data_IF_804585713611
#
_entry.id   IF_804585713611
#
_cell.length_a   1.000
_cell.length_b   1.000
_cell.length_c   1.000
_cell.angle_alpha   90.00
_cell.angle_beta   90.00
_cell.angle_gamma   90.00
#
_symmetry.space_group_name_H-M   'P 1'
#
loop_
_entity.id
_entity.type
_entity.pdbx_description
1 polymer ?
#
# COMPACT_ATOMS: atom_id res chain seq x y z
N UNK A 1 -13.01 -20.41 -12.42
CA UNK A 1 -12.02 -21.20 -12.78
C UNK A 1 -12.49 -21.36 -14.05
N UNK A 2 -13.57 -22.13 -14.28
CA UNK A 2 -13.95 -22.73 -15.73
C UNK A 2 -14.25 -21.91 -16.97
N UNK A 3 -14.77 -20.76 -16.92
CA UNK A 3 -14.76 -19.27 -17.89
C UNK A 3 -13.55 -19.02 -18.39
N UNK A 4 -12.56 -19.21 -17.37
CA UNK A 4 -11.10 -18.75 -17.89
C UNK A 4 -10.08 -19.82 -18.52
N UNK A 5 -10.81 -21.28 -18.22
CA UNK A 5 -10.43 -22.56 -18.41
C UNK A 5 -10.69 -22.70 -20.13
N UNK A 6 -11.72 -22.33 -20.71
CA UNK A 6 -12.74 -22.19 -21.74
C UNK A 6 -11.83 -21.05 -23.13
N UNK A 7 -10.86 -20.08 -22.36
CA UNK A 7 -10.31 -19.20 -23.27
C UNK A 7 -8.76 -19.49 -23.40
N UNK A 8 -8.20 -19.90 -22.37
CA UNK A 8 -6.98 -20.72 -22.23
C UNK A 8 -5.93 -21.46 -21.01
N UNK A 9 -6.61 -22.59 -20.66
CA UNK A 9 -6.30 -23.69 -20.62
C UNK A 9 -4.98 -23.78 -19.73
N UNK A 10 -3.77 -23.05 -20.37
CA UNK A 10 -2.54 -23.02 -19.39
C UNK A 10 -2.68 -21.73 -18.25
N UNK A 11 -3.76 -20.64 -18.74
CA UNK A 11 -3.74 -19.64 -17.56
C UNK A 11 -4.24 -20.17 -16.31
N UNK A 12 -4.75 -21.26 -16.03
CA UNK A 12 -5.63 -21.82 -14.98
C UNK A 12 -4.27 -22.47 -14.23
N UNK A 13 -3.90 -23.45 -15.13
CA UNK A 13 -2.48 -24.00 -14.35
C UNK A 13 -1.48 -22.87 -13.78
N UNK A 14 -1.58 -21.66 -14.59
CA UNK A 14 -0.74 -21.00 -14.10
C UNK A 14 -1.18 -20.59 -12.58
N UNK A 15 -2.37 -19.90 -12.37
CA UNK A 15 -3.05 -19.16 -11.66
C UNK A 15 -3.59 -20.30 -10.58
N UNK A 16 -3.90 -21.57 -10.77
CA UNK A 16 -2.97 -22.69 -9.61
C UNK A 16 -2.20 -22.32 -8.75
N UNK A 17 -1.49 -22.34 -9.10
CA UNK A 17 0.26 -22.26 -8.73
C UNK A 17 0.46 -20.96 -8.48
N UNK A 18 -0.50 -19.84 -8.77
CA UNK A 18 0.30 -18.47 -7.68
C UNK A 18 0.33 -18.48 -6.52
N UNK A 19 1.56 -18.08 -6.07
CA UNK A 19 1.26 -17.81 -4.84
C UNK A 19 0.37 -16.59 -4.06
N UNK A 20 0.08 -16.82 -2.49
CA UNK A 20 -0.54 -16.17 -2.07
C UNK A 20 -0.63 -14.06 -2.22
N UNK A 21 0.84 -14.15 -2.15
CA UNK A 21 1.44 -13.17 -2.13
C UNK A 21 1.64 -12.35 -3.64
N UNK A 22 0.49 -13.09 -4.42
CA UNK A 22 0.19 -12.44 -5.46
C UNK A 22 -0.90 -11.65 -6.30
N UNK A 23 -2.10 -12.77 -5.19
CA UNK A 23 -3.74 -12.65 -5.75
C UNK A 23 -4.42 -11.85 -4.28
N UNK A 24 -4.65 -11.01 -4.71
CA UNK A 24 -5.51 -9.97 -3.29
C UNK A 24 -6.72 -11.12 -2.94
N UNK A 25 -7.28 -11.90 -3.60
CA UNK A 25 -8.62 -12.74 -3.08
C UNK A 25 -8.09 -13.36 -2.54
N UNK A 26 -6.64 -13.91 -2.29
CA UNK A 26 -6.21 -15.11 -1.57
C UNK A 26 -5.63 -14.42 -0.41
N UNK A 27 -5.44 -12.75 0.17
CA UNK A 27 -5.21 -11.99 0.98
C UNK A 27 -5.46 -12.11 2.31
N UNK A 28 -5.03 -12.11 3.60
CA UNK A 28 -5.78 -12.20 4.89
C UNK A 28 -6.42 -11.10 5.10
N UNK A 29 -7.87 -11.51 5.23
CA UNK A 29 -8.69 -10.32 6.01
C UNK A 29 -8.52 -9.81 6.97
N UNK A 30 -7.20 -10.46 7.80
CA UNK A 30 -7.11 -9.93 9.19
C UNK A 30 -6.08 -8.53 8.77
N UNK A 31 -5.49 -8.97 8.42
CA UNK A 31 -4.48 -7.32 8.02
C UNK A 31 -5.15 -6.23 7.06
N UNK A 32 -6.13 -6.48 6.36
CA UNK A 32 -6.95 -5.15 6.11
C UNK A 32 -5.83 -4.44 5.37
N UNK A 33 -5.48 -4.77 4.27
CA UNK A 33 -4.66 -4.65 3.23
C UNK A 33 -4.89 -4.50 1.93
N UNK A 34 -5.36 -3.62 1.09
CA UNK A 34 -5.94 -4.01 -0.22
C UNK A 34 -5.33 -3.19 -1.48
N UNK A 35 -3.97 -2.99 -1.30
CA UNK A 35 -2.47 -1.87 -1.87
C UNK A 35 -1.84 -3.43 -2.15
N UNK A 36 -0.96 -3.70 -3.56
CA UNK A 36 -0.07 -4.31 -3.86
C UNK A 36 0.64 -3.71 -5.11
N UNK A 37 1.00 -2.18 -4.88
CA UNK A 37 1.79 -1.48 -5.90
C UNK A 37 2.98 -1.29 -5.09
N UNK A 38 3.60 -1.02 -6.53
CA UNK A 38 5.86 -0.92 -6.41
C UNK A 38 5.57 0.03 -6.38
N UNK A 39 4.59 1.11 -5.84
CA UNK A 39 4.49 2.81 -5.03
C UNK A 39 5.44 2.87 -4.05
N UNK A 40 5.66 1.78 -2.70
CA UNK A 40 6.75 1.76 -1.84
C UNK A 40 8.38 2.01 -2.94
N UNK A 41 8.11 0.73 -3.54
CA UNK A 41 9.82 1.03 -4.40
C UNK A 41 10.20 2.06 -5.21
N UNK A 42 9.17 2.88 -5.91
CA UNK A 42 9.25 3.70 -6.86
C UNK A 42 9.46 5.11 -5.75
N UNK A 43 8.84 5.20 -4.67
CA UNK A 43 8.86 6.32 -3.73
C UNK A 43 9.77 6.68 -3.22
N UNK A 44 10.63 5.68 -2.68
CA UNK A 44 12.21 4.98 -2.34
C UNK A 44 12.83 5.50 -3.12
N UNK A 45 13.35 4.76 -4.18
CA UNK A 45 14.17 5.24 -5.63
C UNK A 45 13.72 6.86 -5.66
N UNK A 46 12.92 7.33 -5.94
CA UNK A 46 12.69 8.64 -5.96
C UNK A 46 13.32 9.24 -5.38
N UNK A 47 12.90 9.18 -3.92
CA UNK A 47 14.09 10.24 -2.43
C UNK A 47 15.35 9.33 -2.50
N UNK A 48 16.38 8.20 -2.88
CA UNK A 48 17.80 8.26 -2.93
C UNK A 48 18.35 8.73 -4.39
N UNK A 49 17.19 8.49 -5.30
CA UNK A 49 18.14 8.79 -6.15
C UNK A 49 18.89 10.04 -6.47
N UNK A 50 18.79 11.35 -6.01
CA UNK A 50 19.84 12.47 -5.92
C UNK A 50 21.20 11.82 -5.20
N UNK A 51 20.71 11.14 -4.07
CA UNK A 51 21.80 10.85 -3.15
C UNK A 51 23.02 9.64 -3.79
N UNK A 52 22.47 8.99 -4.64
CA UNK A 52 22.92 7.69 -4.68
C UNK A 52 24.82 7.51 -5.15
N UNK A 53 25.15 9.07 -5.92
CA UNK A 53 26.39 9.27 -6.39
C UNK A 53 27.11 10.00 -5.39
N UNK A 54 26.98 10.06 -3.90
CA UNK A 54 27.32 10.76 -2.81
C UNK A 54 27.67 9.68 -2.02
N UNK A 55 29.04 9.73 -1.18
CA UNK A 55 29.50 9.26 -0.30
C UNK A 55 27.88 8.97 0.62
N UNK A 56 28.23 7.05 1.04
CA UNK A 56 27.22 6.63 1.95
C UNK A 56 26.69 7.09 2.76
N UNK A 57 28.06 8.32 3.73
CA UNK A 57 27.29 9.02 4.91
C UNK A 57 26.41 10.17 4.66
N UNK A 58 26.29 10.65 3.12
CA UNK A 58 25.26 11.79 2.72
C UNK A 58 24.71 11.21 2.44
N UNK A 59 24.02 9.64 1.53
CA UNK A 59 23.39 9.28 1.52
C UNK A 59 21.97 8.62 2.98
N UNK A 60 22.93 8.39 3.58
CA UNK A 60 21.80 8.26 5.00
C UNK A 60 21.70 9.24 5.92
N UNK A 61 22.37 10.57 5.95
CA UNK A 61 22.00 11.51 6.79
C UNK A 61 20.86 12.49 5.73
N UNK A 62 20.64 12.68 4.66
CA UNK A 62 19.41 12.74 3.65
C UNK A 62 18.36 11.54 3.76
N UNK A 63 17.72 10.12 4.30
CA UNK A 63 17.75 9.76 4.30
C UNK A 63 17.05 9.82 5.89
N UNK A 64 17.46 10.15 6.90
CA UNK A 64 17.07 10.12 7.77
C UNK A 64 16.67 11.97 8.38
N UNK A 65 17.24 12.80 7.29
CA UNK A 65 16.55 14.02 6.94
C UNK A 65 14.80 13.84 6.56
N UNK A 66 14.47 13.05 5.50
CA UNK A 66 13.48 12.92 4.73
C UNK A 66 12.68 12.13 5.67
N UNK A 67 12.95 10.88 6.48
CA UNK A 67 12.47 10.02 7.41
C UNK A 67 11.67 11.41 8.25
N UNK A 68 12.56 12.14 9.14
CA UNK A 68 12.16 12.90 10.39
C UNK A 68 11.21 13.95 9.75
N UNK A 69 11.50 14.49 8.71
CA UNK A 69 10.33 15.62 7.76
C UNK A 69 9.18 14.71 7.72
N UNK A 70 8.88 13.54 7.18
CA UNK A 70 8.13 13.07 7.20
C UNK A 70 7.23 12.40 8.25
N UNK A 71 7.88 12.25 9.45
CA UNK A 71 7.18 11.73 10.54
C UNK A 71 6.79 13.08 11.28
N UNK A 72 7.28 13.94 11.00
CA UNK A 72 7.20 15.26 11.99
C UNK A 72 5.86 16.05 11.61
N UNK A 73 5.72 15.58 9.86
CA UNK A 73 4.22 16.14 9.24
C UNK A 73 3.32 15.46 9.72
N UNK A 74 3.55 14.13 10.15
CA UNK A 74 2.49 13.36 9.83
C UNK A 74 2.14 13.25 11.66
N UNK A 75 3.12 13.49 12.42
CA UNK A 75 2.76 13.45 13.84
C UNK A 75 1.83 15.00 13.92
N UNK A 76 2.06 15.95 13.66
CA UNK A 76 1.31 17.08 13.50
C UNK A 76 0.06 16.99 12.77
N UNK A 77 -0.13 16.61 12.26
CA UNK A 77 -1.61 15.76 11.54
C UNK A 77 -2.07 14.93 12.81
N UNK A 78 -1.73 13.83 13.10
CA UNK A 78 -2.15 12.97 14.28
C UNK A 78 -2.49 13.87 15.36
N UNK A 79 -1.95 14.66 15.93
CA UNK A 79 -2.54 16.01 16.75
C UNK A 79 -3.58 16.76 16.94
N UNK A 80 -4.01 16.65 15.91
CA UNK A 80 -4.80 17.45 15.39
C UNK A 80 -5.96 16.40 15.16
N UNK A 81 -6.05 15.33 14.91
CA UNK A 81 -7.22 14.51 14.15
C UNK A 81 -7.65 13.58 15.73
N UNK A 82 -8.78 14.13 15.51
CA UNK A 82 -10.14 13.30 16.87
C UNK A 82 -9.94 11.75 16.72
N UNK A 83 -10.10 11.39 17.71
CA UNK A 83 -10.12 9.73 17.98
C UNK A 83 -11.05 8.39 17.14
N UNK A 84 -12.03 9.19 16.34
CA UNK A 84 -13.06 8.70 15.88
C UNK A 84 -12.43 9.08 14.41
N UNK A 85 -11.98 10.00 14.07
CA UNK A 85 -12.28 10.86 12.71
C UNK A 85 -11.37 10.19 11.44
N UNK A 86 -12.32 9.53 10.15
CA UNK A 86 -11.37 8.84 9.34
C UNK A 86 -9.93 9.63 9.16
N UNK A 87 -9.13 8.94 8.74
CA UNK A 87 -8.16 8.84 7.80
C UNK A 87 -8.51 10.09 6.56
N UNK A 88 -7.77 10.88 5.97
CA UNK A 88 -8.13 11.57 4.47
C UNK A 88 -8.00 10.30 3.70
N UNK A 89 -7.47 9.38 3.15
CA UNK A 89 -7.98 8.41 2.53
C UNK A 89 -9.06 7.39 2.39
N UNK A 90 -9.50 7.17 3.73
CA UNK A 90 -10.23 6.22 4.25
C UNK A 90 -12.02 7.10 3.72
N UNK A 91 -11.75 8.17 4.38
CA UNK A 91 -13.03 9.55 4.66
C UNK A 91 -12.84 10.09 2.25
N UNK A 92 -12.22 9.85 1.53
CA UNK A 92 -11.80 9.72 0.05
C UNK A 92 -12.67 8.39 -0.39
N UNK A 93 -11.85 7.18 0.15
CA UNK A 93 -12.48 6.20 -0.80
C UNK A 93 -14.02 5.72 -0.62
N UNK A 94 -14.42 6.61 0.85
CA UNK A 94 -16.06 6.16 1.90
C UNK A 94 -16.33 6.83 0.91
N UNK A 95 -16.40 8.24 0.19
CA UNK A 95 -16.94 9.39 -0.43
C UNK A 95 -17.59 8.61 -2.02
N UNK A 96 -16.01 8.03 -2.60
CA UNK A 96 -16.18 7.42 -3.80
C UNK A 96 -16.95 6.39 -4.28
N UNK A 97 -16.76 5.46 -2.97
CA UNK A 97 -17.77 4.60 -3.21
C UNK A 97 -19.11 4.08 -2.14
N UNK A 98 -19.37 5.68 -2.07
CA UNK A 98 -20.78 6.31 -1.97
C UNK A 98 -21.71 6.59 -2.76
N UNK A 99 -21.10 7.44 -3.83
CA UNK A 99 -21.60 7.43 -4.94
C UNK A 99 -22.21 6.88 -5.86
N UNK A 100 -20.72 5.76 -5.80
CA UNK A 100 -21.05 4.80 -6.82
C UNK A 100 -22.63 3.84 -5.70
N UNK A 101 -22.39 3.61 -4.63
CA UNK A 101 -23.18 2.58 -3.66
C UNK A 101 -24.72 3.05 -4.58
N UNK A 102 -25.00 4.56 -5.02
CA UNK A 102 -26.58 4.98 -5.53
C UNK A 102 -27.02 4.02 -6.79
N UNK A 103 -26.12 2.94 -7.30
CA UNK A 103 -26.48 2.28 -8.94
C UNK A 103 -26.65 1.02 -8.32
N UNK A 104 -26.75 0.92 -7.11
CA UNK A 104 -26.70 -0.20 -6.16
C UNK A 104 -28.11 -0.87 -5.68
N UNK A 105 -29.26 -1.94 -6.05
CA UNK A 105 -30.20 -1.97 -5.33
C UNK A 105 -30.54 -3.08 -4.44
N UNK A 106 -30.60 -2.69 -3.17
CA UNK A 106 -31.16 -4.05 -2.00
C UNK A 106 -32.80 -4.56 -2.20
N UNK A 107 -31.84 -5.86 -1.54
CA UNK A 107 -33.45 -6.77 -1.22
C UNK A 107 -32.72 -7.06 0.08
N UNK A 108 -34.32 -7.28 1.39
CA UNK A 108 -33.26 -8.02 2.72
C UNK A 108 -34.12 -9.10 2.38
N UNK A 109 -32.74 -10.03 2.94
CA UNK A 109 -33.27 -11.35 3.34
C UNK A 109 -33.44 -11.51 4.92
N UNK A 110 -34.17 -13.29 4.96
CA UNK A 110 -34.15 -13.25 6.47
C UNK A 110 -32.87 -13.29 7.13
N UNK A 111 -33.18 -12.80 8.93
CA UNK A 111 -31.88 -13.06 9.53
C UNK A 111 -30.59 -12.36 9.27
N UNK A 112 -31.72 -10.90 8.87
CA UNK A 112 -30.07 -9.57 9.29
C UNK A 112 -29.21 -9.87 7.68
N UNK A 113 -29.17 -10.70 6.22
CA UNK A 113 -28.75 -10.40 5.23
C UNK A 113 -29.32 -10.06 4.41
N UNK A 114 -28.65 -9.66 3.26
CA UNK A 114 -28.73 -8.89 2.62
C UNK A 114 -29.09 -9.19 0.76
N UNK A 115 -29.68 -9.22 -0.19
CA UNK A 115 -28.84 -9.03 -1.64
C UNK A 115 -28.86 -8.01 -2.15
N UNK A 116 -27.79 -7.55 -2.78
CA UNK A 116 -28.00 -6.54 -3.18
C UNK A 116 -27.16 -6.99 -4.67
N UNK A 117 -28.52 -5.93 -5.40
CA UNK A 117 -28.08 -6.24 -6.88
C UNK A 117 -27.33 -4.96 -8.00
N UNK A 118 -26.48 -4.96 -8.48
CA UNK A 118 -25.44 -4.54 -9.21
C UNK A 118 -25.42 -4.73 -10.43
N UNK A 119 -26.35 -4.29 -12.01
CA UNK A 119 -27.04 -4.24 -12.97
C UNK A 119 -27.37 -5.40 -13.00
N UNK A 120 -26.97 -6.68 -13.86
CA UNK A 120 -27.40 -7.88 -13.19
C UNK A 120 -26.53 -9.05 -12.41
N UNK A 121 -25.79 -8.48 -11.85
CA UNK A 121 -25.15 -9.88 -11.22
C UNK A 121 -25.85 -9.00 -9.27
N UNK A 122 -25.84 -10.00 -8.33
CA UNK A 122 -26.32 -10.23 -7.03
C UNK A 122 -25.33 -10.56 -6.41
N UNK A 123 -25.08 -9.95 -5.02
CA UNK A 123 -24.27 -10.19 -4.21
C UNK A 123 -24.66 -10.33 -2.60
N UNK A 124 -24.52 -11.34 -1.77
CA UNK A 124 -25.52 -11.02 -0.91
C UNK A 124 -24.36 -10.44 0.51
N UNK A 125 -24.61 -9.85 1.45
CA UNK A 125 -24.17 -9.14 2.23
C UNK A 125 -24.70 -9.46 3.94
N UNK A 126 -23.66 -9.82 4.18
CA UNK A 126 -24.12 -9.72 5.92
C UNK A 126 -22.88 -8.25 6.23
N UNK A 127 -24.12 -7.85 7.50
CA UNK A 127 -23.72 -6.37 7.79
C UNK A 127 -22.62 -6.69 9.44
N UNK A 128 -23.30 -7.67 10.20
CA UNK A 128 -22.52 -7.98 11.73
C UNK A 128 -21.64 -8.44 11.14
N UNK A 129 -21.26 -9.09 10.49
CA UNK A 129 -19.70 -9.88 10.04
C UNK A 129 -19.07 -8.75 9.07
N UNK A 130 -19.46 -7.64 8.74
CA UNK A 130 -18.90 -6.58 7.49
C UNK A 130 -18.46 -7.74 6.39
N UNK A 131 -19.09 -8.03 5.69
CA UNK A 131 -18.92 -9.16 5.00
C UNK A 131 -19.63 -8.53 3.32
N UNK A 132 -19.12 -8.69 2.47
CA UNK A 132 -19.60 -9.10 1.10
C UNK A 132 -19.77 -9.79 0.01
N UNK A 133 -20.37 -10.23 -0.57
CA UNK A 133 -19.93 -11.49 -1.62
C UNK A 133 -19.14 -10.54 -2.80
N UNK A 134 -18.55 -9.40 -2.52
CA UNK A 134 -17.71 -8.73 -3.63
C UNK A 134 -16.07 -9.11 -3.10
N UNK A 135 -15.82 -9.26 -1.86
CA UNK A 135 -14.99 -9.55 -1.00
C UNK A 135 -13.74 -8.11 -0.68
N UNK A 136 -14.06 -7.28 -1.41
CA UNK A 136 -13.80 -6.00 -1.29
C UNK A 136 -13.54 -4.99 0.24
N UNK A 137 -14.34 -5.31 0.90
CA UNK A 137 -14.61 -5.29 2.45
C UNK A 137 -14.14 -5.43 3.12
N UNK A 138 -13.87 -7.03 3.20
CA UNK A 138 -12.79 -7.47 3.78
C UNK A 138 -11.69 -7.95 3.32
N UNK A 139 -11.36 -7.08 2.33
CA UNK A 139 -9.95 -6.89 1.82
C UNK A 139 -9.20 -5.72 2.42
N UNK A 140 -10.00 -4.75 2.10
CA UNK A 140 -10.05 -2.90 2.29
C UNK A 140 -10.27 -2.50 4.13
N UNK A 141 -10.99 -3.61 4.31
CA UNK A 141 -11.57 -2.74 6.02
C UNK A 141 -12.32 -1.40 5.77
N UNK A 142 -12.81 -1.23 4.58
CA UNK A 142 -13.68 0.02 4.39
C UNK A 142 -15.01 -0.85 3.44
N UNK A 143 -16.19 -0.54 3.59
CA UNK A 143 -17.18 -0.79 3.28
C UNK A 143 -17.17 -0.44 1.66
N UNK A 144 -17.59 -1.60 1.00
CA UNK A 144 -17.72 -1.44 -0.77
C UNK A 144 -18.74 -1.11 -1.46
N UNK A 145 -19.14 -0.59 -2.06
CA UNK A 145 -20.12 0.41 -2.45
C UNK A 145 -21.55 -0.80 -2.37
N UNK A 146 -21.40 -1.84 -2.52
CA UNK A 146 -22.47 -2.68 -2.25
C UNK A 146 -23.05 -2.65 -0.39
N UNK A 147 -21.86 -3.05 0.13
CA UNK A 147 -21.80 -2.49 1.92
C UNK A 147 -22.77 -1.51 1.79
N UNK A 148 -22.08 -0.52 1.68
CA UNK A 148 -22.36 1.21 1.80
C UNK A 148 -24.09 0.98 1.43
N UNK A 149 -24.63 0.40 0.26
CA UNK A 149 -26.22 0.37 -0.35
C UNK A 149 -26.82 -0.10 1.29
N UNK A 150 -26.51 -1.29 1.61
CA UNK A 150 -27.18 -1.95 2.48
C UNK A 150 -26.84 -0.77 3.97
N UNK A 151 -25.44 -0.16 4.22
CA UNK A 151 -25.54 0.72 5.43
C UNK A 151 -26.87 1.32 5.14
N UNK A 152 -26.48 2.66 4.43
CA UNK A 152 -27.75 2.98 3.70
C UNK A 152 -29.30 3.04 4.01
N UNK A 153 -29.90 1.91 3.31
CA UNK A 153 -30.98 0.99 3.13
C UNK A 153 -31.33 1.06 4.87
N UNK A 154 -30.34 1.14 5.65
CA UNK A 154 -30.52 0.68 7.38
C UNK A 154 -30.75 2.01 8.28
N UNK A 155 -30.42 2.75 7.46
CA UNK A 155 -30.32 4.56 8.05
C UNK A 155 -29.07 4.36 8.93
N UNK A 156 -28.09 2.99 8.83
CA UNK A 156 -27.12 3.50 9.92
C UNK A 156 -25.97 4.58 9.36
N UNK A 157 -24.76 4.70 10.27
CA UNK A 157 -23.17 5.41 10.11
C UNK A 157 -22.30 4.86 9.05
N UNK A 158 -21.80 5.34 8.26
CA UNK A 158 -20.90 4.27 7.55
C UNK A 158 -19.64 4.30 8.07
N UNK A 159 -19.48 5.52 8.60
CA UNK A 159 -17.93 5.48 9.36
C UNK A 159 -17.75 4.59 10.57
N UNK A 160 -19.02 4.61 11.02
CA UNK A 160 -18.72 2.61 12.12
C UNK A 160 -18.58 1.70 11.63
N UNK A 161 -18.30 1.29 10.27
CA UNK A 161 -18.15 0.51 9.83
C UNK A 161 -16.85 0.19 8.82
N UNK A 162 -16.52 1.48 8.90
CA UNK A 162 -15.22 1.17 8.73
C UNK A 162 -14.28 0.92 9.54
N UNK A 163 -12.88 0.03 9.14
CA UNK A 163 -12.37 -0.65 9.72
C UNK A 163 -11.53 0.55 11.13
N UNK A 164 -11.02 0.06 12.39
CA UNK A 164 -10.60 1.19 13.34
C UNK A 164 -8.74 1.27 12.70
N UNK A 165 -8.44 0.72 11.59
CA UNK A 165 -6.74 0.96 11.72
C UNK A 165 -7.23 2.28 10.73
N UNK A 166 -8.41 2.62 10.67
CA UNK A 166 -8.25 4.15 9.39
C UNK A 166 -8.99 5.18 10.11
N UNK A 167 -8.73 5.08 11.51
CA UNK A 167 -9.63 6.09 12.20
C UNK A 167 -7.99 6.83 12.91
N UNK A 168 -8.24 8.07 13.36
CA UNK A 168 -7.37 8.70 13.82
C UNK A 168 -6.62 7.89 15.13
N UNK A 169 -7.17 7.44 15.84
CA UNK A 169 -6.41 6.70 17.30
C UNK A 169 -5.42 5.71 16.77
N UNK A 170 -5.75 5.17 15.67
CA UNK A 170 -4.98 4.06 15.15
C UNK A 170 -3.56 4.76 14.80
N UNK A 171 -3.95 6.17 13.89
CA UNK A 171 -2.94 6.71 13.02
C UNK A 171 -2.10 7.48 14.52
N UNK A 172 -2.72 8.11 15.27
CA UNK A 172 -1.86 8.71 17.03
C UNK A 172 -1.07 7.46 16.79
N UNK A 173 -1.02 6.53 17.29
CA UNK A 173 -0.20 5.30 17.87
C UNK A 173 0.65 5.08 16.36
N UNK A 174 0.07 5.24 15.63
CA UNK A 174 1.12 4.70 14.33
C UNK A 174 2.17 5.53 14.32
N UNK A 175 1.87 7.31 14.49
CA UNK A 175 3.12 7.97 14.62
C UNK A 175 3.62 8.62 15.90
N UNK A 176 3.20 7.62 16.97
CA UNK A 176 3.76 8.28 18.28
C UNK A 176 4.92 8.55 18.93
N UNK A 177 5.99 7.93 18.07
CA UNK A 177 7.16 7.55 18.08
C UNK A 177 7.62 8.12 17.51
N UNK A 178 8.57 9.25 18.00
CA UNK A 178 9.72 10.28 16.89
C UNK A 178 11.06 9.64 16.80
N UNK A 179 11.52 10.47 15.93
CA UNK A 179 13.00 10.08 15.27
C UNK A 179 14.13 11.53 15.55
N UNK A 180 14.62 11.38 16.65
CA UNK A 180 15.61 12.49 17.56
C UNK A 180 16.29 12.96 16.47
N UNK A 181 16.45 14.28 16.04
CA UNK A 181 18.07 14.66 15.27
C UNK A 181 19.27 14.21 15.69
N UNK A 182 20.00 13.64 14.62
CA UNK A 182 21.44 13.59 14.78
C UNK A 182 22.27 14.47 15.12
N UNK A 183 23.16 14.76 15.85
CA UNK A 183 24.60 16.12 16.19
C UNK A 183 25.40 15.60 14.86
N UNK A 184 25.60 16.89 14.40
CA UNK A 184 26.52 17.10 13.61
C UNK A 184 28.13 16.17 13.97
N UNK A 185 29.13 15.80 12.90
CA UNK A 185 29.75 15.05 13.41
C UNK A 185 30.95 15.94 13.85
N UNK A 186 30.98 17.03 14.10
CA UNK A 186 31.55 17.84 14.97
C UNK A 186 31.60 18.06 16.30
N UNK A 187 30.67 17.57 16.70
CA UNK A 187 29.49 17.27 18.52
C UNK A 187 29.89 16.05 18.42
N UNK A 188 29.96 15.33 17.95
CA UNK A 188 30.64 13.74 18.05
C UNK A 188 31.10 13.26 19.19
N UNK A 189 31.29 12.76 20.04
CA UNK A 189 32.49 12.15 21.15
C UNK A 189 33.55 11.29 20.27
N UNK A 190 34.72 11.69 20.85
CA UNK A 190 35.84 11.04 19.89
C UNK A 190 35.56 9.51 20.81
N UNK A 191 35.43 8.35 19.77
CA UNK A 191 35.59 7.57 20.03
C UNK A 191 37.01 6.52 19.87
N UNK A 192 37.84 5.52 20.53
CA UNK A 192 38.93 5.23 20.53
C UNK A 192 38.46 3.67 19.80
N UNK A 193 38.02 3.86 18.15
CA UNK A 193 37.33 2.98 17.10
C UNK A 193 38.88 3.07 15.76
N UNK A 194 39.38 1.57 16.23
CA UNK A 194 40.05 1.42 14.53
C UNK A 194 39.75 2.20 13.13
N UNK A 195 40.38 2.74 12.95
CA UNK A 195 40.31 3.32 11.25
C UNK A 195 40.16 2.49 10.37
N UNK A 196 38.87 2.40 9.38
CA UNK A 196 38.36 1.40 8.62
C UNK A 196 39.04 1.76 7.50
N UNK A 197 40.42 1.93 6.91
CA UNK A 197 40.87 2.12 6.03
C UNK A 197 39.65 1.95 4.17
N UNK A 198 40.21 2.53 3.14
CA UNK A 198 38.85 2.19 2.41
C UNK A 198 39.51 0.88 1.61
N UNK A 199 38.37 -0.12 1.13
CA UNK A 199 38.76 -1.31 0.54
C UNK A 199 40.19 -0.60 -0.66
N UNK A 200 41.04 -1.58 -0.85
CA UNK A 200 41.60 -1.50 -2.12
C UNK A 200 41.10 -1.56 -3.55
N UNK A 201 40.86 -0.20 -4.09
CA UNK A 201 39.69 -0.05 -5.14
C UNK A 201 40.83 -0.22 -6.48
N UNK A 202 40.70 -1.51 -7.00
CA UNK A 202 41.16 -1.25 -8.87
C UNK A 202 39.76 -0.93 -9.54
N UNK A 203 40.07 0.12 -9.89
CA UNK A 203 39.11 1.16 -10.73
C UNK A 203 39.54 -0.32 -12.09
N UNK A 204 38.44 -0.92 -12.51
CA UNK A 204 38.65 -1.02 -14.27
C UNK A 204 38.65 0.16 -14.74
N UNK A 205 39.55 -0.30 -15.95
CA UNK A 205 39.63 0.90 -17.17
C UNK A 205 37.70 1.46 -17.78
N UNK A 206 38.02 2.91 -17.59
CA UNK A 206 36.68 3.91 -18.10
C UNK A 206 35.59 4.26 -16.78
N UNK A 207 34.93 5.21 -17.75
CA UNK A 207 34.25 5.40 -16.85
C UNK A 207 32.73 4.51 -16.27
N UNK A 208 32.38 4.59 -15.20
CA UNK A 208 31.47 3.59 -14.87
C UNK A 208 30.20 4.69 -15.23
N UNK A 209 29.43 3.46 -16.44
CA UNK A 209 28.00 4.13 -16.78
C UNK A 209 26.99 4.33 -16.08
N UNK A 210 26.35 5.31 -15.47
CA UNK A 210 25.44 6.19 -14.98
C UNK A 210 23.94 5.52 -15.51
N UNK A 211 23.83 4.79 -16.28
CA UNK A 211 22.66 4.13 -16.53
C UNK A 211 22.83 2.67 -16.72
N UNK A 212 22.28 1.88 -16.34
CA UNK A 212 22.19 0.63 -16.45
C UNK A 212 21.98 0.19 -18.35
N UNK A 213 23.35 -0.73 -18.39
CA UNK A 213 23.48 -1.17 -19.46
C UNK A 213 22.53 -2.04 -19.92
N UNK A 214 21.55 -2.28 -21.13
CA UNK A 214 21.02 -3.17 -21.92
C UNK A 214 21.33 -4.39 -22.01
N UNK A 215 20.23 -5.43 -21.63
CA UNK A 215 20.57 -6.57 -21.84
C UNK A 215 20.23 -7.38 -22.90
N UNK A 216 21.09 -8.16 -23.15
CA UNK A 216 20.50 -8.75 -24.55
C UNK A 216 18.63 -8.73 -25.20
N UNK A 217 17.96 -9.50 -23.94
CA UNK A 217 16.27 -9.01 -24.34
C UNK A 217 15.72 -8.22 -23.45
N UNK A 218 16.51 -7.16 -23.96
CA UNK A 218 15.27 -6.23 -23.15
C UNK A 218 14.73 -5.14 -24.72
N UNK A 219 13.80 -5.47 -25.48
CA UNK A 219 13.18 -4.69 -26.13
C UNK A 219 12.97 -3.40 -26.34
N UNK A 220 13.56 -3.03 -27.15
CA UNK A 220 13.44 -1.33 -27.34
C UNK A 220 11.83 -0.77 -26.78
N UNK A 221 11.59 -0.04 -26.21
CA UNK A 221 10.67 0.74 -26.01
C UNK A 221 10.56 1.98 -26.69
N UNK A 222 10.17 1.76 -28.07
CA UNK A 222 9.19 2.95 -28.78
C UNK A 222 8.50 3.51 -27.60
N UNK A 223 8.23 4.88 -27.35
CA UNK A 223 6.86 5.47 -26.83
C UNK A 223 5.97 5.05 -26.85
N UNK A 224 5.20 3.67 -26.50
CA UNK A 224 4.20 3.11 -26.68
C UNK A 224 3.02 3.40 -25.34
N UNK A 225 2.38 3.49 -25.16
CA UNK A 225 1.70 3.52 -23.67
C UNK A 225 1.18 2.32 -23.52
N UNK A 226 1.77 1.18 -23.50
CA UNK A 226 1.57 -0.32 -22.88
C UNK A 226 1.26 -0.35 -21.65
N UNK A 227 0.29 -1.29 -21.43
CA UNK A 227 -0.68 -1.70 -20.01
C UNK A 227 0.87 -2.42 -19.14
N UNK A 228 0.32 -2.15 -17.87
CA UNK A 228 0.93 -2.81 -16.67
C UNK A 228 1.06 -4.47 -17.09
N UNK A 229 2.40 -4.60 -17.29
CA UNK A 229 2.54 -6.24 -16.97
C UNK A 229 3.50 -5.97 -15.76
N UNK A 230 3.29 -6.80 -14.68
CA UNK A 230 3.96 -7.22 -13.19
C UNK A 230 5.85 -8.57 -13.81
N UNK A 231 6.64 -7.72 -13.36
CA UNK A 231 7.79 -8.34 -13.34
C UNK A 231 8.09 -8.31 -11.89
N UNK A 232 9.19 -9.84 -11.61
CA UNK A 232 9.26 -10.09 -10.42
C UNK A 232 10.14 -9.36 -9.29
N UNK A 233 9.60 -8.89 -8.19
CA UNK A 233 10.92 -7.99 -7.78
C UNK A 233 10.88 -9.19 -6.59
N UNK A 234 12.66 -9.93 -6.15
CA UNK A 234 12.86 -10.24 -5.12
C UNK A 234 12.40 -9.91 -3.87
N UNK A 235 12.48 -10.70 -3.48
CA UNK A 235 12.22 -10.43 -1.32
C UNK A 235 12.56 -9.63 -0.96
N UNK A 236 11.66 -8.42 -0.26
CA UNK A 236 12.33 -7.52 0.65
C UNK A 236 11.23 -7.96 2.02
N UNK A 237 11.99 -7.63 3.02
CA UNK A 237 10.82 -8.38 4.45
C UNK A 237 10.45 -6.96 4.96
N UNK A 238 8.58 -7.43 5.21
CA UNK A 238 7.70 -7.00 5.98
C UNK A 238 8.52 -5.57 7.29
N UNK A 239 8.16 -4.32 6.80
CA UNK A 239 8.34 -3.19 7.54
C UNK A 239 6.72 -2.65 7.48
N UNK A 240 5.85 -3.25 8.45
CA UNK A 240 4.75 -2.83 8.40
C UNK A 240 4.37 -1.31 9.32
N UNK A 241 5.42 -0.45 9.59
CA UNK A 241 4.64 0.56 10.35
C UNK A 241 4.43 2.04 9.99
N UNK A 242 5.40 2.05 8.44
CA UNK A 242 5.55 3.15 7.88
C UNK A 242 4.30 3.60 6.77
N UNK A 243 3.46 2.99 6.72
CA UNK A 243 2.58 3.01 5.51
C UNK A 243 1.14 3.08 6.00
N UNK A 244 1.09 4.46 6.30
CA UNK A 244 -0.02 4.80 6.58
C UNK A 244 0.11 6.41 5.67
N UNK A 245 -0.57 6.48 4.52
CA UNK A 245 -1.15 7.22 3.60
C UNK A 245 -0.45 7.93 2.85
N UNK A 246 0.14 7.05 1.24
CA UNK A 246 -0.04 7.74 0.46
C UNK A 246 -1.29 7.38 -0.52
#
# INVERSE_FOLDING_TARGET
MEKIAKIDPKVVDYLSQVPKQWSRHKFEPQVVYDHNTTNFVESFNACTKPFRDMPVYTLMEEAGSWCMKKIGSRFGKAIEMGPNQLTEYAAGVLEERSQQSRFCSVTAAVGGEYEVKEGAVKYPIKLDARTCGCGVWQISGIPCRHGLRVIYHQRLEATDFVSHYFKGQAYKLTYSEHMHPMPDPTQWPSFDLSIILPPPMKRASGRPPKLRKRGKHDTRIKNIRMPFFIAPCINFFCCSSFFFIW
#
